data_IF_639942475202
#
_entry.id   IF_639942475202
#
_cell.length_a   1.000
_cell.length_b   1.000
_cell.length_c   1.000
_cell.angle_alpha   90.00
_cell.angle_beta   90.00
_cell.angle_gamma   90.00
#
_symmetry.space_group_name_H-M   'P 1'
#
loop_
_entity.id
_entity.type
_entity.pdbx_description
1 polymer ?
#
# COMPACT_ATOMS: atom_id res chain seq x y z
N UNK A 1 -7.57 -3.04 -18.15
CA UNK A 1 -6.94 -2.49 -16.76
C UNK A 1 -5.74 -1.76 -17.70
N UNK A 2 -5.32 -0.44 -17.56
CA UNK A 2 -4.28 0.07 -18.78
C UNK A 2 -3.34 0.30 -17.88
N UNK A 3 -3.44 0.65 -16.26
CA UNK A 3 -2.69 0.78 -15.19
C UNK A 3 -1.08 -0.15 -14.97
N UNK A 4 -1.18 -0.93 -15.20
CA UNK A 4 -0.20 -2.15 -15.20
C UNK A 4 0.79 -2.09 -16.59
N UNK A 5 0.58 -1.27 -17.38
CA UNK A 5 1.29 -0.86 -18.88
C UNK A 5 1.77 0.49 -18.53
N UNK A 6 1.33 1.52 -17.27
CA UNK A 6 1.74 2.50 -17.24
C UNK A 6 3.39 2.59 -16.78
N UNK A 7 3.88 3.31 -17.41
CA UNK A 7 5.44 4.12 -17.41
C UNK A 7 5.34 5.60 -17.49
N UNK A 8 6.28 6.11 -15.63
CA UNK A 8 6.56 7.02 -16.41
C UNK A 8 8.24 8.09 -16.60
N UNK A 9 7.80 8.77 -17.01
CA UNK A 9 9.22 9.61 -17.89
C UNK A 9 9.12 11.34 -17.54
N UNK A 10 10.04 11.79 -17.21
CA UNK A 10 10.31 13.50 -17.56
C UNK A 10 10.80 14.02 -18.82
N UNK A 11 9.35 14.53 -19.04
CA UNK A 11 9.96 15.57 -20.32
C UNK A 11 9.64 17.04 -20.35
N UNK A 12 10.37 18.08 -20.46
CA UNK A 12 10.74 19.31 -20.09
C UNK A 12 10.22 19.91 -18.56
N UNK A 13 10.64 19.03 -17.22
CA UNK A 13 10.18 19.23 -16.01
C UNK A 13 9.11 18.73 -15.59
N UNK A 14 8.39 18.18 -16.28
CA UNK A 14 6.76 17.71 -16.41
C UNK A 14 6.98 16.13 -16.21
N UNK A 15 6.58 15.25 -15.29
CA UNK A 15 6.44 13.85 -15.12
C UNK A 15 4.89 13.38 -16.24
N UNK A 16 5.21 13.12 -17.19
CA UNK A 16 4.60 12.17 -18.27
C UNK A 16 3.86 10.46 -17.66
N UNK A 17 2.73 10.68 -17.97
CA UNK A 17 2.37 8.97 -17.70
C UNK A 17 1.88 8.66 -19.08
N UNK A 18 2.84 7.20 -19.80
CA UNK A 18 1.96 7.25 -20.97
C UNK A 18 1.78 5.42 -20.73
N UNK A 19 0.99 4.72 -21.27
CA UNK A 19 0.81 3.17 -21.37
C UNK A 19 1.37 2.70 -22.37
N UNK A 20 2.01 1.63 -22.59
CA UNK A 20 2.76 0.77 -23.54
C UNK A 20 1.58 0.30 -24.48
N UNK A 21 1.52 0.36 -25.57
CA UNK A 21 1.13 -0.56 -26.78
C UNK A 21 0.97 -1.98 -26.62
N UNK A 22 2.01 -2.20 -26.70
CA UNK A 22 2.48 -3.93 -26.73
C UNK A 22 3.73 -3.69 -25.71
N UNK A 23 3.91 -4.94 -24.51
CA UNK A 23 4.83 -4.98 -23.64
C UNK A 23 5.02 -6.69 -23.71
N UNK A 24 6.33 -7.33 -23.45
CA UNK A 24 6.42 -8.96 -23.24
C UNK A 24 7.19 -8.38 -21.40
N UNK A 25 5.79 -9.17 -20.43
CA UNK A 25 6.73 -9.65 -19.53
C UNK A 25 6.96 -10.96 -19.13
N UNK A 26 8.05 -10.74 -18.65
CA UNK A 26 8.51 -12.23 -18.24
C UNK A 26 8.40 -12.57 -16.81
N UNK A 27 7.97 -13.98 -16.58
CA UNK A 27 7.56 -14.64 -15.49
C UNK A 27 9.40 -15.28 -15.30
N UNK A 28 9.43 -14.90 -14.15
CA UNK A 28 10.76 -15.64 -13.78
C UNK A 28 10.22 -16.39 -12.67
N UNK A 29 10.62 -17.72 -13.86
CA UNK A 29 10.24 -19.34 -12.78
C UNK A 29 12.15 -20.07 -11.95
N UNK A 30 11.52 -20.28 -10.58
CA UNK A 30 12.73 -20.73 -9.89
C UNK A 30 12.33 -21.87 -9.39
N UNK A 31 12.91 -23.01 -9.57
CA UNK A 31 13.50 -24.29 -8.88
C UNK A 31 13.81 -24.11 -7.67
N UNK A 32 13.71 -24.35 -6.74
CA UNK A 32 14.55 -24.43 -5.66
C UNK A 32 14.97 -25.51 -5.07
N UNK A 33 16.33 -26.10 -4.77
CA UNK A 33 16.88 -27.05 -3.73
C UNK A 33 16.04 -27.37 -2.56
N UNK A 34 16.23 -28.37 -2.07
CA UNK A 34 15.99 -28.97 -0.70
C UNK A 34 15.13 -30.81 -0.51
N UNK A 35 15.40 -30.97 0.30
CA UNK A 35 15.01 -32.46 0.15
C UNK A 35 13.50 -32.37 0.89
N UNK A 36 12.57 -31.59 1.05
CA UNK A 36 11.24 -31.41 1.79
C UNK A 36 10.76 -30.27 0.92
N UNK A 37 9.27 -30.35 0.90
CA UNK A 37 8.78 -29.02 0.36
C UNK A 37 8.60 -27.48 1.47
N UNK A 38 8.97 -28.47 2.56
CA UNK A 38 9.21 -26.97 3.42
C UNK A 38 10.06 -26.45 3.58
N UNK A 39 11.18 -27.34 3.50
CA UNK A 39 12.60 -26.32 3.03
C UNK A 39 12.84 -25.34 1.81
N UNK A 40 12.19 -26.01 0.93
CA UNK A 40 11.69 -25.22 -0.36
C UNK A 40 10.88 -24.10 -0.13
N UNK A 41 10.03 -24.13 0.84
CA UNK A 41 9.10 -22.87 0.84
C UNK A 41 10.20 -21.87 1.81
N UNK A 42 10.78 -22.54 2.87
CA UNK A 42 11.32 -21.81 3.93
C UNK A 42 12.19 -20.92 3.03
N UNK A 43 13.21 -21.46 1.84
CA UNK A 43 14.21 -21.01 1.10
C UNK A 43 13.87 -19.97 -0.16
N UNK A 44 12.35 -20.16 -0.16
CA UNK A 44 11.47 -19.09 -1.26
C UNK A 44 11.27 -17.98 -0.18
N UNK A 45 10.88 -17.82 0.81
CA UNK A 45 10.64 -16.25 1.57
C UNK A 45 11.68 -16.03 1.88
N UNK A 46 13.11 -16.58 2.30
CA UNK A 46 13.86 -16.15 2.19
C UNK A 46 14.80 -15.56 1.13
N UNK A 47 14.42 -15.70 0.03
CA UNK A 47 14.85 -14.87 -1.85
C UNK A 47 13.94 -14.03 -1.51
N UNK A 48 12.65 -13.87 -0.83
CA UNK A 48 11.47 -13.03 -1.28
C UNK A 48 12.07 -12.31 0.02
N UNK A 49 12.45 -12.17 0.81
CA UNK A 49 13.01 -11.27 1.55
C UNK A 49 14.12 -10.04 1.41
N UNK A 50 14.92 -11.08 0.18
CA UNK A 50 16.23 -10.42 -0.17
C UNK A 50 15.73 -9.28 -1.23
N UNK A 51 14.09 -10.01 -2.51
CA UNK A 51 14.00 -9.16 -3.58
C UNK A 51 13.10 -7.73 -3.18
N UNK A 52 12.35 -8.30 -1.74
CA UNK A 52 11.90 -6.83 -1.36
C UNK A 52 12.05 -5.74 -1.10
N UNK A 53 13.34 -5.34 -1.12
CA UNK A 53 14.63 -4.59 -1.07
C UNK A 53 14.74 -3.88 -2.63
N UNK A 54 14.68 -4.59 -3.67
CA UNK A 54 14.72 -3.97 -5.05
C UNK A 54 12.94 -2.95 -5.52
N UNK A 55 14.29 -2.05 -5.97
CA UNK A 55 12.99 -0.76 -6.27
C UNK A 55 12.84 -0.90 -7.90
N UNK A 56 11.67 -0.97 -8.04
CA UNK A 56 10.89 -1.01 -9.14
C UNK A 56 10.88 0.66 -9.85
N UNK A 57 11.69 0.49 -10.32
CA UNK A 57 11.63 2.02 -11.07
C UNK A 57 10.05 2.50 -12.33
N UNK A 58 9.90 3.80 -12.04
CA UNK A 58 8.83 3.91 -12.50
C UNK A 58 8.88 4.58 -14.56
N UNK A 59 9.93 4.00 -14.63
CA UNK A 59 10.35 3.92 -16.25
C UNK A 59 9.91 2.44 -16.65
N UNK A 60 9.57 1.99 -15.96
CA UNK A 60 9.85 0.22 -16.38
C UNK A 60 7.94 0.18 -16.18
N UNK A 61 8.17 -1.39 -16.47
CA UNK A 61 6.69 -1.76 -16.44
C UNK A 61 6.40 -1.73 -14.76
N UNK A 62 5.36 -1.40 -14.39
CA UNK A 62 5.14 -1.28 -12.71
C UNK A 62 5.24 -2.72 -12.11
N UNK A 63 5.14 -3.66 -12.47
CA UNK A 63 5.67 -4.91 -11.44
C UNK A 63 6.45 -5.98 -12.39
N UNK A 64 6.46 -6.98 -11.38
CA UNK A 64 7.58 -8.02 -11.83
C UNK A 64 7.11 -9.34 -10.82
N UNK A 65 6.97 -10.55 -11.62
CA UNK A 65 5.88 -11.64 -11.72
C UNK A 65 7.11 -12.51 -11.46
N UNK A 66 7.30 -13.41 -9.89
CA UNK A 66 7.97 -14.73 -9.80
C UNK A 66 7.38 -16.10 -9.54
N UNK A 67 7.49 -17.17 -9.78
CA UNK A 67 6.83 -18.37 -9.73
C UNK A 67 8.30 -19.11 -9.21
N UNK A 68 8.06 -19.74 -7.50
CA UNK A 68 8.75 -20.52 -6.95
C UNK A 68 8.25 -22.38 -6.95
N UNK A 69 8.59 -22.63 -7.51
CA UNK A 69 7.94 -24.50 -7.25
C UNK A 69 8.81 -24.88 -6.11
N UNK A 70 7.45 -25.88 -5.39
CA UNK A 70 7.87 -25.91 -4.03
C UNK A 70 7.80 -27.49 -4.07
N UNK A 71 6.54 -27.66 -4.71
CA UNK A 71 6.81 -29.58 -5.40
C UNK A 71 5.97 -29.34 -6.77
N UNK A 72 5.94 -30.87 -7.34
CA UNK A 72 5.21 -30.93 -8.42
C UNK A 72 3.88 -29.94 -8.88
N UNK A 73 3.05 -29.96 -8.34
CA UNK A 73 1.90 -29.84 -8.49
C UNK A 73 1.66 -28.39 -7.18
N UNK A 74 3.01 -27.68 -6.76
CA UNK A 74 2.47 -26.43 -5.28
C UNK A 74 3.60 -25.79 -6.07
N UNK A 75 3.06 -24.64 -6.32
CA UNK A 75 4.21 -23.26 -6.29
C UNK A 75 3.82 -22.04 -5.82
N UNK A 76 4.43 -20.75 -5.43
CA UNK A 76 4.35 -19.60 -4.45
C UNK A 76 4.42 -18.71 -5.85
N UNK A 77 3.90 -17.90 -6.07
CA UNK A 77 3.33 -16.70 -6.92
C UNK A 77 3.83 -15.77 -6.23
N UNK A 78 4.99 -15.09 -6.73
CA UNK A 78 4.83 -13.49 -5.83
C UNK A 78 5.05 -12.27 -7.04
N UNK A 79 4.35 -11.45 -6.93
CA UNK A 79 3.81 -10.33 -7.19
C UNK A 79 4.57 -9.08 -6.90
N UNK A 80 5.27 -8.33 -7.29
CA UNK A 80 6.00 -7.02 -6.92
C UNK A 80 5.18 -5.81 -7.73
N UNK A 81 4.42 -5.05 -7.05
CA UNK A 81 4.03 -3.93 -7.87
C UNK A 81 4.42 -2.67 -6.94
N UNK A 82 4.58 -1.76 -8.44
CA UNK A 82 4.99 -0.47 -7.82
C UNK A 82 3.75 0.14 -6.66
N UNK A 83 4.01 1.07 -5.95
CA UNK A 83 2.73 2.11 -5.16
C UNK A 83 2.36 2.74 -5.98
N UNK A 84 3.06 3.32 -6.92
CA UNK A 84 2.14 4.68 -7.94
C UNK A 84 1.22 4.21 -8.22
N UNK A 85 0.91 3.41 -8.52
CA UNK A 85 -0.34 2.78 -9.64
C UNK A 85 -0.79 1.53 -8.45
N UNK A 86 -0.96 1.34 -7.17
CA UNK A 86 -1.93 0.51 -6.36
C UNK A 86 -1.34 0.74 -5.12
N UNK A 87 -2.93 0.69 -4.33
CA UNK A 87 -3.20 0.92 -3.06
C UNK A 87 -3.41 -0.60 -2.41
N UNK A 88 -3.59 -0.01 -1.12
CA UNK A 88 -4.04 -1.46 -0.53
C UNK A 88 -5.38 -1.57 -1.04
N UNK A 89 -6.55 -1.32 -1.28
CA UNK A 89 -7.49 -1.81 -1.78
C UNK A 89 -7.94 -2.64 -2.48
N UNK A 90 -7.26 -1.50 -4.38
CA UNK A 90 -6.91 -2.12 -4.91
C UNK A 90 -5.98 -3.54 -5.40
N UNK A 91 -5.37 -3.86 -4.63
CA UNK A 91 -4.53 -4.93 -4.15
C UNK A 91 -5.25 -6.16 -4.23
N UNK A 92 -6.71 -6.09 -3.00
CA UNK A 92 -7.21 -6.84 -2.93
C UNK A 92 -8.20 -6.83 -4.06
N UNK A 93 -8.62 -6.38 -5.05
CA UNK A 93 -9.34 -6.70 -6.06
C UNK A 93 -8.44 -7.47 -7.52
N UNK A 94 -7.46 -6.81 -7.29
CA UNK A 94 -6.35 -7.53 -8.24
C UNK A 94 -6.30 -8.72 -7.80
N UNK A 95 -5.90 -9.40 -6.87
CA UNK A 95 -5.95 -10.71 -6.43
C UNK A 95 -7.23 -11.46 -6.61
N UNK A 96 -8.07 -10.63 -6.78
CA UNK A 96 -9.92 -11.45 -6.62
C UNK A 96 -9.74 -12.49 -8.22
N UNK A 97 -9.51 -10.64 -8.81
CA UNK A 97 -9.71 -10.87 -10.01
C UNK A 97 -8.82 -12.23 -10.98
N UNK A 98 -7.40 -11.96 -10.18
CA UNK A 98 -6.41 -12.98 -10.59
C UNK A 98 -6.98 -14.40 -10.85
N UNK A 99 -7.48 -14.62 -9.21
CA UNK A 99 -7.96 -15.72 -9.17
C UNK A 99 -8.83 -16.63 -10.15
N UNK A 100 -10.05 -15.60 -10.09
CA UNK A 100 -11.36 -15.59 -10.91
C UNK A 100 -11.14 -15.82 -12.71
N UNK A 101 -9.73 -14.93 -13.36
CA UNK A 101 -9.53 -15.34 -14.41
C UNK A 101 -8.73 -16.99 -14.47
N UNK A 102 -8.07 -17.18 -13.47
CA UNK A 102 -7.12 -18.58 -13.44
C UNK A 102 -8.44 -19.43 -13.55
N UNK A 103 -9.34 -19.13 -12.93
CA UNK A 103 -10.54 -20.06 -12.62
C UNK A 103 -11.18 -20.60 -14.03
N UNK A 104 -10.79 -19.41 -14.92
CA UNK A 104 -11.34 -19.31 -15.82
C UNK A 104 -13.13 -18.81 -15.53
N UNK A 105 -13.57 -18.08 -14.56
CA UNK A 105 -14.66 -17.52 -14.01
C UNK A 105 -13.88 -15.60 -14.38
N UNK A 106 -15.34 -15.67 -15.51
CA UNK A 106 -15.55 -14.12 -16.47
C UNK A 106 -15.82 -13.41 -15.03
N UNK A 107 -15.04 -12.42 -14.73
CA UNK A 107 -15.44 -11.09 -13.93
C UNK A 107 -16.17 -10.09 -15.07
N UNK A 108 -17.61 -9.63 -14.18
CA UNK A 108 -18.03 -9.08 -15.55
C UNK A 108 -18.53 -7.41 -15.17
N UNK A 109 -17.64 -7.18 -13.87
CA UNK A 109 -17.19 -5.59 -12.81
C UNK A 109 -16.49 -5.17 -14.10
N UNK A 110 -17.45 -3.72 -14.85
CA UNK A 110 -16.82 -2.62 -15.41
C UNK A 110 -16.21 -2.11 -14.52
N UNK A 111 -14.82 -2.14 -14.66
CA UNK A 111 -13.51 -1.13 -13.88
C UNK A 111 -13.39 0.07 -14.26
N UNK A 112 -13.82 0.80 -13.59
CA UNK A 112 -13.51 2.48 -13.68
C UNK A 112 -12.27 2.73 -14.20
N UNK A 113 -12.13 3.36 -15.23
CA UNK A 113 -10.59 3.61 -15.76
C UNK A 113 -10.13 4.66 -15.20
N UNK A 114 -8.82 4.91 -14.63
CA UNK A 114 -8.23 5.63 -13.73
C UNK A 114 -8.51 7.06 -14.98
N UNK A 115 -8.78 7.07 -16.02
CA UNK A 115 -8.46 8.30 -17.20
C UNK A 115 -10.07 8.96 -16.40
N UNK A 116 -10.89 8.16 -16.65
CA UNK A 116 -12.33 8.91 -15.74
C UNK A 116 -12.28 9.12 -14.46
N UNK A 117 -11.53 8.70 -13.22
CA UNK A 117 -11.40 9.18 -12.23
C UNK A 117 -10.60 10.54 -12.59
N UNK A 118 -9.32 10.76 -13.33
CA UNK A 118 -8.43 11.71 -12.88
C UNK A 118 -9.38 13.15 -13.60
N UNK A 119 -10.20 12.41 -14.82
CA UNK A 119 -10.71 13.95 -15.34
C UNK A 119 -12.01 14.12 -13.88
N UNK A 120 -12.34 13.12 -13.41
CA UNK A 120 -13.45 13.40 -12.55
C UNK A 120 -12.85 14.39 -11.04
N UNK A 121 -11.44 13.74 -10.72
CA UNK A 121 -10.57 14.48 -9.80
C UNK A 121 -10.52 16.19 -9.58
N UNK A 122 -9.85 16.43 -11.10
CA UNK A 122 -10.17 17.69 -11.80
C UNK A 122 -10.79 18.67 -11.80
N UNK A 123 -12.11 18.25 -12.67
CA UNK A 123 -13.61 18.90 -12.19
C UNK A 123 -13.58 19.04 -10.87
N UNK A 124 -13.65 17.98 -9.81
CA UNK A 124 -13.88 18.21 -8.08
C UNK A 124 -12.68 19.22 -7.37
N UNK A 125 -11.51 19.34 -8.15
CA UNK A 125 -10.08 20.30 -7.49
C UNK A 125 -10.66 21.90 -8.31
N UNK A 126 -11.21 21.92 -9.10
CA UNK A 126 -12.28 23.08 -9.70
C UNK A 126 -13.18 23.56 -9.07
N UNK A 127 -14.00 22.82 -8.11
CA UNK A 127 -15.36 22.69 -7.34
C UNK A 127 -15.40 23.88 -6.46
N UNK A 128 -16.49 25.28 -5.95
CA UNK A 128 -16.27 25.34 -4.81
C UNK A 128 -16.63 25.07 -3.79
N UNK A 129 -16.82 23.80 -3.56
CA UNK A 129 -16.64 22.48 -2.50
C UNK A 129 -15.05 22.74 -2.27
N UNK A 130 -14.30 22.35 -3.16
CA UNK A 130 -12.44 21.75 -2.87
C UNK A 130 -12.34 23.31 -2.28
N UNK A 131 -12.56 24.84 -2.85
CA UNK A 131 -12.01 25.86 -1.80
C UNK A 131 -12.47 26.32 -0.34
N UNK A 132 -13.92 26.04 -0.25
CA UNK A 132 -14.34 25.59 0.99
C UNK A 132 -13.32 25.15 1.75
N UNK A 133 -13.20 23.60 1.39
CA UNK A 133 -12.05 22.73 1.80
C UNK A 133 -10.77 23.01 2.19
N UNK A 134 -10.23 23.75 1.27
CA UNK A 134 -9.05 24.43 1.34
C UNK A 134 -9.06 25.52 2.42
N UNK A 135 -9.62 26.17 2.55
CA UNK A 135 -10.04 27.58 3.76
C UNK A 135 -9.81 26.79 5.02
N UNK A 136 -10.94 25.89 4.97
CA UNK A 136 -10.55 24.89 6.17
C UNK A 136 -9.41 24.75 6.59
N UNK A 137 -8.88 23.31 5.64
CA UNK A 137 -7.47 23.08 6.16
C UNK A 137 -6.27 23.79 6.56
N UNK A 138 -6.11 25.06 5.52
CA UNK A 138 -5.71 25.90 5.86
C UNK A 138 -5.71 26.60 6.96
N UNK A 139 -6.91 27.12 7.65
CA UNK A 139 -7.12 27.79 9.00
C UNK A 139 -7.03 26.83 10.46
N UNK A 140 -7.05 25.76 9.85
CA UNK A 140 -7.00 24.20 10.96
C UNK A 140 -5.50 24.07 11.27
N UNK A 141 -4.59 24.19 10.47
CA UNK A 141 -3.62 23.90 10.09
C UNK A 141 -2.29 24.63 9.96
N UNK A 142 -2.72 26.02 10.23
CA UNK A 142 -1.93 27.32 10.43
C UNK A 142 -0.62 27.44 11.25
N UNK A 143 -1.42 26.90 12.62
CA UNK A 143 0.00 26.55 13.77
C UNK A 143 0.09 24.79 13.95
N UNK A 144 0.41 24.10 12.90
CA UNK A 144 0.87 22.95 13.46
C UNK A 144 2.61 23.15 13.65
N UNK A 145 2.78 22.59 14.43
CA UNK A 145 4.40 22.29 14.59
C UNK A 145 4.63 20.63 13.84
N UNK A 146 5.14 20.50 12.76
CA UNK A 146 5.85 19.19 11.73
C UNK A 146 6.70 18.77 12.35
N UNK A 147 7.37 19.31 13.18
CA UNK A 147 8.31 18.57 14.31
C UNK A 147 8.46 18.30 15.11
N UNK A 148 8.07 16.88 15.31
CA UNK A 148 8.06 15.87 16.89
C UNK A 148 9.27 14.96 17.00
N UNK A 149 10.19 15.60 17.95
CA UNK A 149 11.33 15.09 18.46
C UNK A 149 11.28 13.81 19.31
N UNK A 150 11.48 12.54 18.49
CA UNK A 150 10.89 11.24 19.23
C UNK A 150 12.77 11.15 20.25
N UNK A 151 12.27 10.17 21.18
CA UNK A 151 13.96 10.00 21.94
C UNK A 151 14.43 8.88 20.52
N UNK A 152 15.85 9.19 20.47
CA UNK A 152 16.44 8.63 19.81
C UNK A 152 16.22 9.11 18.23
N UNK A 153 15.50 9.75 17.62
CA UNK A 153 15.87 10.21 16.29
C UNK A 153 17.62 10.82 15.62
N UNK A 154 17.48 10.52 14.73
CA UNK A 154 18.52 11.20 13.93
C UNK A 154 18.35 12.37 13.20
N UNK A 155 19.16 13.02 12.43
CA UNK A 155 19.13 13.79 11.65
C UNK A 155 18.62 13.23 9.95
N UNK A 156 17.63 13.15 9.27
CA UNK A 156 17.49 11.95 8.33
C UNK A 156 17.99 13.29 6.85
N UNK A 157 18.87 12.09 6.56
CA UNK A 157 19.48 12.49 4.95
C UNK A 157 18.53 11.99 4.06
N UNK A 158 18.70 12.03 2.52
CA UNK A 158 18.06 11.36 1.64
C UNK A 158 18.75 10.55 1.59
N UNK A 159 19.43 9.96 1.89
CA UNK A 159 19.89 8.17 2.06
C UNK A 159 19.69 7.60 2.91
N UNK A 160 18.92 8.04 3.69
CA UNK A 160 18.31 7.54 4.98
C UNK A 160 16.81 6.80 4.65
N UNK A 161 16.16 6.70 3.06
CA UNK A 161 15.00 5.94 3.47
C UNK A 161 15.03 4.97 2.92
N UNK A 162 15.98 3.96 3.90
CA UNK A 162 15.70 2.91 4.39
C UNK A 162 15.32 2.44 5.62
N UNK A 163 13.93 1.80 5.59
CA UNK A 163 13.33 1.63 7.36
C UNK A 163 13.77 0.08 7.48
N UNK A 164 13.29 -0.19 8.84
CA UNK A 164 12.74 -1.19 9.23
C UNK A 164 11.73 -1.67 9.61
N UNK A 165 11.09 -2.75 9.36
CA UNK A 165 9.59 -3.15 9.30
C UNK A 165 10.07 -4.31 11.16
N UNK A 166 9.45 -4.38 11.65
CA UNK A 166 8.99 -4.87 13.17
C UNK A 166 7.81 -5.07 13.51
N UNK A 167 7.94 -6.58 13.24
CA UNK A 167 6.17 -6.75 13.46
C UNK A 167 6.02 -7.70 14.69
N UNK A 168 4.73 -7.90 15.52
CA UNK A 168 4.35 -8.13 16.95
C UNK A 168 2.79 -8.66 16.61
N UNK A 169 3.00 -9.33 17.25
CA UNK A 169 1.15 -10.39 17.42
C UNK A 169 0.46 -9.88 18.55
N UNK A 170 -0.34 -9.33 18.69
CA UNK A 170 -1.52 -9.62 19.69
C UNK A 170 -2.09 -10.54 20.45
N UNK A 171 -1.79 -10.98 21.55
CA UNK A 171 -2.55 -12.44 22.25
C UNK A 171 -3.61 -12.36 22.00
N UNK A 172 -4.21 -13.67 21.40
CA UNK A 172 -5.75 -14.00 21.20
C UNK A 172 -6.56 -13.73 22.33
N UNK A 173 -6.34 -13.81 23.29
CA UNK A 173 -7.19 -13.16 24.50
C UNK A 173 -7.65 -11.90 24.64
N UNK A 174 -6.43 -11.26 24.67
CA UNK A 174 -6.60 -9.46 24.87
C UNK A 174 -7.33 -8.97 23.02
N UNK A 175 -7.09 -9.67 22.35
CA UNK A 175 -7.64 -9.34 20.61
C UNK A 175 -9.65 -9.55 20.94
N UNK A 176 -9.94 -10.69 21.46
CA UNK A 176 -10.95 -11.01 22.15
C UNK A 176 -12.13 -9.91 22.85
N UNK A 177 -11.02 -9.95 23.73
CA UNK A 177 -11.30 -8.44 24.75
C UNK A 177 -11.39 -7.16 23.99
N UNK A 178 -10.79 -6.90 23.32
CA UNK A 178 -10.52 -5.81 22.77
C UNK A 178 -12.12 -5.54 21.61
N UNK A 179 -11.88 -6.70 21.00
CA UNK A 179 -13.17 -7.03 20.21
C UNK A 179 -14.60 -6.53 20.87
N UNK A 180 -14.64 -7.27 22.36
CA UNK A 180 -15.90 -6.90 23.10
C UNK A 180 -16.11 -5.84 23.38
N UNK A 181 -15.33 -4.51 24.05
CA UNK A 181 -15.20 -3.42 23.78
C UNK A 181 -15.26 -2.93 22.57
N UNK A 182 -14.71 -2.77 21.66
CA UNK A 182 -15.16 -2.20 20.61
C UNK A 182 -16.92 -2.18 20.08
N UNK A 183 -17.17 -3.18 19.97
CA UNK A 183 -19.03 -3.50 20.29
C UNK A 183 -19.67 -2.80 21.46
N UNK A 184 -19.12 -2.56 22.36
CA UNK A 184 -19.71 -2.24 23.69
C UNK A 184 -19.82 -0.79 23.27
N UNK A 185 -18.91 0.01 22.84
CA UNK A 185 -18.78 1.57 22.99
C UNK A 185 -19.09 1.88 21.56
N UNK A 186 -19.47 0.88 20.87
CA UNK A 186 -20.09 1.03 19.51
C UNK A 186 -18.67 1.72 18.21
N UNK A 187 -17.17 2.06 18.78
CA UNK A 187 -16.15 2.52 17.70
C UNK A 187 -15.74 1.98 16.61
N UNK A 188 -15.08 1.74 16.22
CA UNK A 188 -13.84 1.03 14.93
C UNK A 188 -12.38 0.83 15.58
N UNK A 189 -12.13 -0.55 15.15
CA UNK A 189 -10.95 -1.14 15.76
C UNK A 189 -9.89 0.24 15.89
N UNK A 190 -10.04 1.56 14.95
CA UNK A 190 -9.38 2.25 14.11
C UNK A 190 -8.85 3.34 15.91
N UNK A 191 -9.89 3.56 16.53
CA UNK A 191 -9.99 4.59 17.38
C UNK A 191 -9.09 3.70 18.94
N UNK A 192 -9.47 2.50 19.04
CA UNK A 192 -8.45 2.24 20.54
C UNK A 192 -7.04 2.06 20.40
N UNK A 193 -6.63 1.94 18.81
CA UNK A 193 -5.30 2.11 17.87
C UNK A 193 -4.75 3.44 18.35
N UNK A 194 -5.75 3.78 17.57
CA UNK A 194 -5.11 5.99 17.58
C UNK A 194 -4.85 5.97 19.36
N UNK A 195 -5.58 5.57 20.19
CA UNK A 195 -5.49 6.19 21.25
C UNK A 195 -4.23 5.24 22.13
N UNK A 196 -3.97 4.18 22.13
CA UNK A 196 -2.84 3.43 22.65
C UNK A 196 -1.52 4.14 21.56
N UNK A 197 -1.49 4.17 20.93
CA UNK A 197 -0.36 5.16 19.71
C UNK A 197 -0.11 6.35 20.92
N UNK A 198 -1.61 7.50 20.89
CA UNK A 198 -1.42 8.88 21.28
C UNK A 198 -0.71 8.69 23.12
N UNK A 199 -1.05 6.95 23.49
CA UNK A 199 -0.65 7.24 25.03
C UNK A 199 0.89 7.04 24.62
N UNK A 200 1.27 6.23 24.00
CA UNK A 200 2.30 5.97 24.07
C UNK A 200 3.40 6.97 23.57
N UNK A 201 2.99 8.18 22.43
CA UNK A 201 4.01 9.18 22.21
C UNK A 201 3.63 10.06 23.38
N UNK A 202 2.60 10.33 23.94
CA UNK A 202 2.32 11.55 24.98
C UNK A 202 3.28 10.90 26.15
N UNK A 203 3.61 9.42 26.52
CA UNK A 203 4.29 9.00 27.56
C UNK A 203 5.64 8.64 27.60
N UNK A 204 6.39 9.34 25.82
CA UNK A 204 7.83 9.00 25.20
C UNK A 204 8.34 10.68 25.22
N UNK A 205 7.19 11.69 25.22
CA UNK A 205 7.48 12.70 24.68
C UNK A 205 6.85 13.52 25.52
N UNK A 206 7.20 14.48 25.62
CA UNK A 206 6.54 15.99 26.65
C UNK A 206 5.71 16.91 25.87
N UNK A 207 5.13 16.13 24.38
CA UNK A 207 4.21 16.65 23.63
C UNK A 207 3.41 16.69 23.99
N UNK A 208 2.00 17.71 24.12
CA UNK A 208 0.94 17.87 24.73
C UNK A 208 -0.09 17.42 23.58
N UNK A 209 0.05 17.81 21.88
CA UNK A 209 -0.61 17.67 21.20
C UNK A 209 0.27 17.08 19.84
N UNK A 210 -0.27 15.42 19.64
CA UNK A 210 0.21 15.12 18.57
C UNK A 210 -0.90 15.15 17.23
N UNK A 211 0.00 15.70 16.24
CA UNK A 211 -0.43 15.47 14.61
C UNK A 211 -0.61 14.06 13.77
N UNK A 212 -1.37 13.56 14.10
CA UNK A 212 -1.03 12.09 13.08
C UNK A 212 -2.07 11.98 11.78
N UNK A 213 -1.12 11.71 10.96
CA UNK A 213 -1.60 11.61 9.39
C UNK A 213 -1.76 9.92 8.93
N UNK A 214 -3.34 9.93 8.73
CA UNK A 214 -3.71 9.16 8.22
C UNK A 214 -4.34 8.33 7.19
N UNK A 215 -3.86 7.16 6.34
CA UNK A 215 -3.87 7.15 4.72
C UNK A 215 -5.24 6.47 5.17
N UNK A 216 -6.55 7.46 4.49
CA UNK A 216 -7.70 6.73 4.22
C UNK A 216 -7.88 6.37 2.51
N UNK A 217 -8.79 5.42 2.74
CA UNK A 217 -8.94 4.95 1.29
C UNK A 217 -10.64 5.64 0.71
N UNK A 218 -9.91 6.14 -0.72
CA UNK A 218 -11.23 6.98 -1.54
C UNK A 218 -11.71 6.06 -2.21
N UNK A 219 -12.84 5.71 -1.02
CA UNK A 219 -13.98 4.53 -1.61
C UNK A 219 -15.12 6.10 -2.52
N UNK A 220 -14.61 5.70 -3.75
CA UNK A 220 -15.31 6.17 -4.96
C UNK A 220 -16.69 5.53 -4.79
N UNK A 221 -17.75 6.04 -4.39
CA UNK A 221 -19.32 5.86 -4.12
C UNK A 221 -19.65 5.87 -5.59
N UNK A 222 -19.47 5.00 -6.19
CA UNK A 222 -20.46 4.52 -6.98
C UNK A 222 -21.47 4.94 -7.33
N UNK A 223 -21.86 6.07 -8.01
CA UNK A 223 -22.97 6.74 -8.53
C UNK A 223 -24.28 5.62 -9.51
#
# INVERSE_FOLDING_TARGET
MDLFRSVFYEENNVLIQKNLDKYNYKIKEYSLGGETEKERYEASMKMLNNHANTTLTVDKLPFEVEVYYVAEENCILFISISHIISDGSSLVLFVKELVNNYNGEEDKNEVLQQIDHNLWKEKLAKSEESKKQNEHWKNQLKDIQLEIDFPGDREIREEDYVGEQTRFTIEEDFYKNLCKFIRKEKVSMCAPSLYAFNLLIAKRTLISYVYLWMNWAENICRF
#
